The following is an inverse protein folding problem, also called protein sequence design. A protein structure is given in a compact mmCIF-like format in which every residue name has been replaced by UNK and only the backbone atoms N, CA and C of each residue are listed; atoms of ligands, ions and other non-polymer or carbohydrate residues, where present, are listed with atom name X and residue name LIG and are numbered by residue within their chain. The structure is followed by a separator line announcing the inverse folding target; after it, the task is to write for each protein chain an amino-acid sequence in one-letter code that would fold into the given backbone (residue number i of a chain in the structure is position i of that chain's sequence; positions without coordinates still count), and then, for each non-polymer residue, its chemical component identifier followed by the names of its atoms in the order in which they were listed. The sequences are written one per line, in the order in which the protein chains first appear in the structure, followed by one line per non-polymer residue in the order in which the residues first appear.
data_IF_160761333458
#
_entry.id   IF_160761333458
#
_cell.length_a   1.000
_cell.length_b   1.000
_cell.length_c   1.000
_cell.angle_alpha   90.00
_cell.angle_beta   90.00
_cell.angle_gamma   90.00
#
_symmetry.space_group_name_H-M   'P 1'
#
loop_
_entity.id
_entity.type
_entity.pdbx_description
1 polymer ?
#
# COMPACT_ATOMS: atom_id res chain seq x y z
N UNK A 1 -25.01 52.21 -40.89
CA UNK A 1 -23.59 52.46 -40.97
C UNK A 1 -23.39 52.81 -39.79
N UNK A 2 -22.72 52.02 -38.68
CA UNK A 2 -21.40 51.39 -38.42
C UNK A 2 -20.31 52.76 -38.27
N UNK A 3 -19.95 52.57 -36.81
CA UNK A 3 -18.82 51.81 -36.59
C UNK A 3 -18.56 52.10 -35.25
N UNK A 4 -18.63 51.56 -33.96
CA UNK A 4 -18.27 51.31 -32.63
C UNK A 4 -16.45 51.31 -32.65
N UNK A 5 -16.05 52.46 -32.22
CA UNK A 5 -14.37 53.01 -32.09
C UNK A 5 -14.30 53.20 -30.91
N UNK A 6 -13.73 52.89 -29.63
CA UNK A 6 -12.60 52.87 -28.84
C UNK A 6 -12.59 52.59 -27.41
N UNK A 7 -12.06 50.86 -27.58
CA UNK A 7 -11.64 50.63 -25.98
C UNK A 7 -10.64 50.44 -26.49
N UNK A 8 -9.30 51.02 -25.65
CA UNK A 8 -8.19 50.18 -25.44
C UNK A 8 -7.97 49.75 -24.77
N UNK A 9 -7.55 48.75 -25.48
CA UNK A 9 -6.91 47.34 -24.05
C UNK A 9 -5.54 47.62 -23.48
N UNK A 10 -5.60 47.04 -22.52
CA UNK A 10 -4.36 47.41 -21.70
C UNK A 10 -3.55 46.27 -22.09
N UNK A 11 -2.58 47.25 -22.47
CA UNK A 11 -0.94 45.85 -22.41
C UNK A 11 -0.41 45.33 -21.28
N UNK A 12 -0.65 44.19 -21.07
CA UNK A 12 -0.31 43.47 -20.32
C UNK A 12 1.30 43.36 -20.31
N UNK A 13 2.20 44.30 -20.06
CA UNK A 13 3.57 44.38 -20.05
C UNK A 13 3.67 42.70 -19.15
N UNK A 14 4.69 41.87 -19.98
CA UNK A 14 4.83 40.65 -19.29
C UNK A 14 5.99 40.57 -18.29
N UNK A 15 5.93 40.75 -16.91
CA UNK A 15 6.74 39.91 -16.07
C UNK A 15 5.60 38.98 -15.00
N UNK A 16 5.74 37.74 -15.30
CA UNK A 16 5.23 36.56 -14.72
C UNK A 16 6.16 37.12 -13.37
N UNK A 17 5.55 36.87 -12.07
CA UNK A 17 6.21 36.47 -10.85
C UNK A 17 7.28 35.48 -11.18
N UNK A 18 8.52 35.19 -10.12
CA UNK A 18 8.89 34.24 -10.39
C UNK A 18 8.12 33.07 -9.16
N UNK A 19 8.49 31.61 -9.68
CA UNK A 19 7.82 31.02 -8.94
C UNK A 19 7.99 30.51 -7.23
N UNK A 20 7.72 31.05 -6.28
CA UNK A 20 7.52 30.97 -5.05
C UNK A 20 9.02 30.03 -4.80
N UNK A 21 10.47 30.59 -4.44
CA UNK A 21 11.42 29.55 -3.79
C UNK A 21 10.69 29.08 -2.44
N UNK A 22 10.09 27.87 -3.08
CA UNK A 22 10.32 27.27 -1.45
C UNK A 22 11.53 27.04 -0.72
N UNK A 23 12.18 27.36 0.02
CA UNK A 23 13.52 26.54 0.70
C UNK A 23 13.35 24.91 0.96
N UNK A 24 14.52 25.04 0.59
CA UNK A 24 15.07 23.06 0.49
C UNK A 24 15.04 23.06 1.83
N UNK A 25 14.56 23.50 3.02
CA UNK A 25 14.83 22.72 4.40
C UNK A 25 14.54 21.78 4.75
N UNK A 26 15.67 20.80 4.50
CA UNK A 26 15.55 19.59 5.32
C UNK A 26 15.18 19.62 6.64
N UNK A 27 13.86 20.10 6.86
CA UNK A 27 13.54 19.32 8.19
C UNK A 27 13.36 17.91 8.47
N UNK A 28 14.75 17.38 8.99
CA UNK A 28 14.94 16.07 9.61
C UNK A 28 14.30 16.10 11.28
N UNK A 29 12.64 15.92 11.05
CA UNK A 29 12.24 16.05 12.10
C UNK A 29 11.20 14.69 12.11
N UNK A 30 11.61 13.85 11.55
CA UNK A 30 10.50 12.62 11.26
C UNK A 30 11.55 11.37 10.94
N UNK A 31 11.23 10.54 12.48
CA UNK A 31 11.40 8.94 12.16
C UNK A 31 11.87 8.54 10.84
N UNK A 32 13.14 8.17 10.63
CA UNK A 32 13.56 7.10 8.94
C UNK A 32 12.56 6.66 8.64
N UNK A 33 11.68 6.68 7.80
CA UNK A 33 10.28 5.87 7.49
C UNK A 33 11.00 4.63 6.91
N UNK A 34 10.18 3.54 7.02
CA UNK A 34 10.71 1.98 6.58
C UNK A 34 11.17 1.64 4.99
N UNK A 35 11.95 2.88 4.51
CA UNK A 35 11.85 2.77 2.90
C UNK A 35 13.03 3.29 3.04
N UNK A 36 14.07 4.19 3.98
CA UNK A 36 15.15 4.54 3.90
C UNK A 36 16.33 4.02 3.41
N UNK A 37 16.88 4.39 2.03
CA UNK A 37 17.65 3.97 1.72
C UNK A 37 17.72 3.11 0.24
N UNK A 38 16.84 2.98 -0.42
CA UNK A 38 16.66 1.88 -1.83
C UNK A 38 15.18 2.25 -2.23
N UNK A 39 14.45 2.32 -1.79
CA UNK A 39 13.17 2.12 -2.48
C UNK A 39 12.49 3.50 -3.38
N UNK A 40 12.26 3.24 -4.79
CA UNK A 40 11.43 4.19 -5.70
C UNK A 40 10.21 4.26 -5.67
N UNK A 41 9.79 5.41 -5.25
CA UNK A 41 8.46 5.69 -4.90
C UNK A 41 7.73 6.35 -6.09
N UNK A 42 6.46 6.04 -6.47
CA UNK A 42 5.90 6.46 -7.77
C UNK A 42 5.80 8.36 -7.02
N UNK A 43 5.87 9.49 -8.18
CA UNK A 43 5.33 10.76 -7.68
C UNK A 43 4.18 10.82 -7.00
N UNK A 44 3.00 10.36 -7.79
CA UNK A 44 2.07 10.27 -7.22
C UNK A 44 2.01 9.61 -5.98
N UNK A 45 2.34 8.71 -4.88
CA UNK A 45 2.13 8.49 -3.95
C UNK A 45 2.97 9.42 -2.71
N UNK A 46 3.92 10.46 -3.13
CA UNK A 46 4.26 11.28 -2.30
C UNK A 46 3.41 12.32 -1.94
N UNK A 47 2.40 12.58 -2.61
CA UNK A 47 1.61 13.79 -2.65
C UNK A 47 0.04 13.40 -1.91
N UNK A 48 0.01 11.90 -1.84
CA UNK A 48 -1.08 11.40 -1.09
C UNK A 48 -1.59 11.19 -0.01
N UNK A 49 -2.91 12.41 0.54
CA UNK A 49 -2.95 12.41 2.09
C UNK A 49 -3.22 10.36 2.54
N UNK A 50 -2.58 10.12 3.48
CA UNK A 50 -2.74 8.82 4.37
C UNK A 50 -4.08 8.85 5.08
N UNK A 51 -5.00 7.85 4.22
CA UNK A 51 -7.00 8.32 4.86
C UNK A 51 -6.97 7.08 5.78
N UNK A 52 -6.27 5.99 5.64
CA UNK A 52 -6.00 4.31 6.77
C UNK A 52 -7.56 3.91 5.76
N UNK A 53 -8.59 4.34 6.06
CA UNK A 53 -10.10 3.80 5.59
C UNK A 53 -10.44 4.09 4.89
N UNK A 54 -10.36 3.32 3.62
CA UNK A 54 -10.90 3.71 2.05
C UNK A 54 -12.37 3.26 1.91
N UNK A 55 -12.69 2.68 2.33
CA UNK A 55 -13.79 1.25 1.98
C UNK A 55 -14.97 2.22 3.27
N UNK A 56 -14.72 2.79 4.04
CA UNK A 56 -15.34 3.54 5.08
C UNK A 56 -16.32 2.60 5.58
N UNK A 57 -15.74 1.23 6.11
CA UNK A 57 -15.80 0.26 6.98
C UNK A 57 -17.05 0.37 7.80
N UNK A 58 -16.53 1.33 9.04
CA UNK A 58 -17.33 1.75 9.81
C UNK A 58 -19.22 1.72 9.31
N UNK A 59 -19.27 2.32 8.38
CA UNK A 59 -20.34 2.45 7.51
C UNK A 59 -21.36 1.28 7.06
N UNK A 60 -20.23 0.34 7.06
CA UNK A 60 -20.47 -0.76 6.40
C UNK A 60 -21.00 -2.09 7.87
N UNK A 61 -21.89 -2.38 7.63
CA UNK A 61 -22.18 -3.47 8.93
C UNK A 61 -22.05 -4.57 9.21
N UNK A 62 -21.96 -5.40 7.47
CA UNK A 62 -21.33 -6.61 7.40
C UNK A 62 -19.81 -6.68 7.95
N UNK A 63 -19.21 -5.89 7.46
CA UNK A 63 -17.77 -5.84 7.78
C UNK A 63 -17.50 -5.11 9.43
N UNK A 64 -18.45 -4.79 9.61
CA UNK A 64 -18.23 -4.09 11.13
C UNK A 64 -18.66 -5.44 12.07
N UNK A 65 -19.27 -5.88 11.82
CA UNK A 65 -19.68 -7.68 12.32
C UNK A 65 -18.90 -8.84 12.29
N UNK A 66 -18.28 -8.84 11.49
CA UNK A 66 -16.62 -9.35 11.06
C UNK A 66 -15.67 -9.01 12.15
N UNK A 67 -15.17 -7.89 12.37
CA UNK A 67 -14.44 -7.53 12.73
C UNK A 67 -14.75 -7.64 14.82
N UNK A 68 -15.96 -7.08 15.08
CA UNK A 68 -16.77 -7.05 16.28
C UNK A 68 -16.52 -8.43 16.69
N UNK A 69 -16.84 -9.29 16.01
CA UNK A 69 -16.99 -11.28 16.87
C UNK A 69 -15.39 -11.03 16.69
N UNK A 70 -14.91 -10.88 16.42
CA UNK A 70 -13.09 -11.22 16.69
C UNK A 70 -12.53 -10.15 18.28
N UNK A 71 -13.51 -9.07 18.45
CA UNK A 71 -13.28 -8.31 19.49
C UNK A 71 -12.58 -6.97 18.75
N UNK A 72 -12.40 -6.88 17.41
CA UNK A 72 -11.60 -6.06 16.95
C UNK A 72 -12.94 -4.35 16.26
N UNK A 73 -12.24 -3.32 16.77
CA UNK A 73 -13.04 -1.88 16.68
C UNK A 73 -12.21 -1.44 16.18
N UNK A 74 -10.99 -1.12 15.74
CA UNK A 74 -10.04 0.20 15.55
C UNK A 74 -9.49 -0.89 14.13
N UNK A 75 -9.98 0.54 12.86
CA UNK A 75 -9.52 0.16 11.44
C UNK A 75 -7.92 0.97 11.36
N UNK A 76 -7.19 0.34 11.13
CA UNK A 76 -6.34 1.51 11.02
C UNK A 76 -6.19 1.87 9.52
N UNK A 77 -5.81 0.75 8.46
CA UNK A 77 -6.33 0.91 6.98
C UNK A 77 -7.24 0.02 6.71
N UNK A 78 -7.96 0.21 5.40
CA UNK A 78 -9.01 -0.80 4.47
C UNK A 78 -9.25 0.17 3.14
N UNK A 79 -8.71 -1.38 2.80
CA UNK A 79 -8.68 -1.16 0.26
C UNK A 79 -9.32 -2.65 -0.17
N UNK A 80 -9.37 -2.10 -1.17
CA UNK A 80 -9.29 -3.25 -2.17
C UNK A 80 -7.96 -3.62 -2.94
N UNK A 81 -7.66 -4.90 -2.51
CA UNK A 81 -6.42 -5.30 -3.29
C UNK A 81 -6.44 -6.77 -3.74
N UNK A 82 -5.27 -6.71 -4.79
CA UNK A 82 -5.26 -8.26 -5.24
C UNK A 82 -4.54 -9.54 -5.02
N UNK A 83 -5.02 -10.52 -4.64
CA UNK A 83 -4.65 -10.87 -3.83
C UNK A 83 -3.73 -12.47 -5.12
N UNK A 84 -2.90 -12.66 -4.71
CA UNK A 84 -2.47 -13.96 -5.86
C UNK A 84 -2.10 -15.59 -5.72
N UNK A 85 -2.72 -16.58 -6.06
CA UNK A 85 -3.05 -17.78 -5.42
C UNK A 85 -2.26 -18.75 -5.93
N UNK A 86 -2.09 -19.43 -5.53
CA UNK A 86 -1.15 -20.60 -5.35
C UNK A 86 -1.46 -21.31 -6.84
N UNK A 87 -2.65 -21.30 -7.56
CA UNK A 87 -2.64 -21.44 -9.33
C UNK A 87 -2.73 -20.13 -9.75
N UNK A 88 -1.75 -19.49 -9.36
CA UNK A 88 -1.75 -18.19 -10.54
C UNK A 88 -2.47 -16.95 -10.80
N UNK A 89 -4.13 -17.47 -9.96
CA UNK A 89 -4.96 -16.63 -10.68
C UNK A 89 -4.87 -15.35 -9.14
N UNK A 90 -5.56 -14.18 -9.79
CA UNK A 90 -5.57 -13.03 -9.06
C UNK A 90 -7.15 -12.65 -8.85
N UNK A 91 -7.44 -12.53 -7.58
CA UNK A 91 -8.47 -12.43 -6.74
C UNK A 91 -8.55 -11.24 -5.97
N UNK A 92 -9.76 -10.53 -6.13
CA UNK A 92 -10.22 -9.09 -5.42
C UNK A 92 -10.41 -9.30 -4.15
N UNK A 93 -9.99 -8.92 -2.63
CA UNK A 93 -10.10 -8.74 -1.71
C UNK A 93 -9.77 -8.01 -0.87
N UNK A 94 -11.27 -7.26 0.43
CA UNK A 94 -10.98 -6.47 0.93
C UNK A 94 -9.97 -6.91 1.86
N UNK A 95 -8.69 -5.46 1.61
CA UNK A 95 -8.08 -6.24 3.25
C UNK A 95 -8.19 -5.17 4.19
N UNK A 96 -8.79 -5.32 5.67
CA UNK A 96 -8.54 -4.79 6.58
C UNK A 96 -7.75 -4.97 7.58
N UNK A 97 -6.66 -3.67 7.95
CA UNK A 97 -5.73 -3.89 9.02
C UNK A 97 -6.35 -3.59 10.62
N UNK A 98 -6.10 -3.76 11.46
CA UNK A 98 -6.58 -3.64 12.80
C UNK A 98 -5.50 -3.40 13.51
N UNK A 99 -5.82 -2.66 15.15
CA UNK A 99 -4.08 -3.09 15.85
C UNK A 99 -3.68 -4.30 15.81
N UNK A 100 -4.66 -5.45 15.91
CA UNK A 100 -3.96 -6.86 16.05
C UNK A 100 -4.32 -7.63 14.89
N UNK A 101 -5.25 -7.35 14.09
CA UNK A 101 -4.79 -8.52 12.85
C UNK A 101 -5.10 -8.21 11.36
N UNK A 102 -4.82 -8.87 10.38
CA UNK A 102 -5.40 -8.42 8.93
C UNK A 102 -6.02 -9.60 8.53
N UNK A 103 -7.09 -8.78 8.16
CA UNK A 103 -8.58 -9.32 7.66
C UNK A 103 -8.76 -9.41 6.23
N UNK A 104 -8.65 -10.89 5.19
CA UNK A 104 -8.79 -11.16 4.02
C UNK A 104 -10.78 -11.38 3.93
N UNK A 105 -11.14 -10.20 3.46
CA UNK A 105 -12.70 -10.29 3.15
C UNK A 105 -13.06 -10.46 1.70
N UNK A 106 -13.99 -11.86 1.52
CA UNK A 106 -14.39 -11.55 -0.16
C UNK A 106 -15.44 -10.73 -0.11
N UNK A 107 -15.19 -9.75 -1.65
CA UNK A 107 -16.14 -8.45 -1.62
C UNK A 107 -17.37 -8.54 -2.29
N UNK A 108 -17.53 -9.90 -2.67
CA UNK A 108 -19.14 -10.33 -3.00
C UNK A 108 -20.27 -11.03 -1.84
N UNK A 109 -19.30 -11.61 -1.40
CA UNK A 109 -20.24 -12.44 -0.23
C UNK A 109 -19.55 -11.65 1.14
N UNK A 110 -18.75 -11.31 1.37
CA UNK A 110 -18.71 -10.08 2.91
C UNK A 110 -17.85 -11.29 3.53
N UNK A 111 -17.65 -12.78 2.74
CA UNK A 111 -17.06 -13.81 3.86
C UNK A 111 -15.72 -13.21 4.62
N UNK A 112 -15.67 -13.34 5.73
CA UNK A 112 -13.97 -13.27 5.71
C UNK A 112 -13.62 -14.81 5.48
N UNK A 113 -12.57 -14.58 4.66
CA UNK A 113 -11.49 -15.67 3.97
C UNK A 113 -10.47 -16.23 4.89
N UNK A 114 -9.84 -15.20 5.44
CA UNK A 114 -8.59 -15.41 6.68
C UNK A 114 -8.82 -14.20 7.39
N UNK A 115 -8.29 -14.40 9.01
CA UNK A 115 -8.12 -13.79 9.55
C UNK A 115 -6.42 -13.96 9.76
N UNK A 116 -5.03 -13.02 10.50
CA UNK A 116 -3.71 -13.69 10.38
C UNK A 116 -3.57 -12.67 11.59
N UNK A 117 -2.92 -12.84 12.64
CA UNK A 117 -2.73 -11.99 13.64
C UNK A 117 -1.61 -11.51 13.60
N UNK A 118 -1.44 -10.11 13.67
CA UNK A 118 0.20 -9.44 13.13
C UNK A 118 1.62 -9.83 14.12
N UNK A 119 1.05 -10.44 15.51
CA UNK A 119 2.05 -11.18 15.98
C UNK A 119 2.35 -12.34 15.10
N UNK A 120 2.10 -12.98 14.33
CA UNK A 120 2.38 -13.97 13.64
C UNK A 120 3.44 -13.36 12.25
N UNK A 121 3.23 -12.34 11.85
CA UNK A 121 3.65 -11.77 10.83
C UNK A 121 5.56 -11.32 10.76
N UNK A 122 6.27 -12.37 10.38
CA UNK A 122 7.69 -12.38 10.60
C UNK A 122 7.98 -10.61 9.98
N UNK A 123 8.15 -10.48 8.55
CA UNK A 123 8.45 -9.48 7.82
C UNK A 123 7.51 -9.45 6.43
N UNK A 124 7.73 -8.45 5.69
CA UNK A 124 6.81 -7.90 4.76
C UNK A 124 8.16 -7.25 3.55
N UNK A 125 7.92 -8.42 2.37
CA UNK A 125 8.85 -8.27 1.43
C UNK A 125 8.42 -7.23 0.18
N UNK A 126 9.11 -6.41 -0.41
CA UNK A 126 9.01 -5.50 -1.67
C UNK A 126 9.93 -5.37 -2.62
N UNK A 127 9.21 -5.26 -3.32
CA UNK A 127 10.77 -4.49 -4.66
C UNK A 127 11.25 -3.33 -4.04
N UNK A 128 12.47 -3.29 -4.69
CA UNK A 128 12.82 -1.67 -4.77
C UNK A 128 12.29 -0.57 -5.96
N UNK A 129 11.60 -1.80 -6.87
CA UNK A 129 10.97 -0.98 -7.98
C UNK A 129 9.85 -0.34 -7.76
N UNK A 130 8.80 0.76 -8.37
CA UNK A 130 8.06 1.29 -8.44
C UNK A 130 6.92 0.32 -8.85
N UNK A 131 6.29 -0.68 -8.50
CA UNK A 131 5.30 -1.72 -8.62
C UNK A 131 4.12 -1.60 -7.55
N UNK A 132 3.12 -2.00 -6.99
CA UNK A 132 2.35 -2.16 -6.40
C UNK A 132 2.79 -3.53 -5.66
N UNK A 133 3.05 -4.54 -5.44
CA UNK A 133 3.05 -5.69 -4.98
C UNK A 133 4.18 -5.63 -3.51
N UNK A 134 3.50 -6.61 -2.69
CA UNK A 134 4.13 -6.63 -1.40
C UNK A 134 3.61 -8.16 -1.25
N UNK A 135 4.64 -8.64 -0.53
CA UNK A 135 4.48 -10.54 0.58
C UNK A 135 4.47 -9.96 1.93
N UNK A 136 3.70 -10.79 2.54
CA UNK A 136 3.34 -10.58 3.89
C UNK A 136 3.77 -12.53 4.37
N UNK A 137 4.86 -12.01 5.44
CA UNK A 137 5.43 -13.82 5.41
C UNK A 137 5.37 -14.27 6.80
N UNK A 138 4.61 -15.11 7.20
CA UNK A 138 3.82 -16.32 8.13
C UNK A 138 4.60 -17.01 8.89
N UNK A 139 5.71 -17.36 9.10
CA UNK A 139 5.98 -18.70 9.47
C UNK A 139 5.30 -20.33 9.61
N UNK A 140 4.13 -19.40 10.48
CA UNK A 140 3.38 -20.40 11.37
C UNK A 140 2.27 -20.85 10.25
N UNK A 141 2.26 -20.44 9.06
CA UNK A 141 1.07 -20.65 7.91
C UNK A 141 1.72 -20.28 6.95
N UNK A 142 0.59 -20.38 5.49
CA UNK A 142 0.97 -19.76 4.50
C UNK A 142 1.19 -18.42 3.89
N UNK A 143 2.36 -17.67 3.17
CA UNK A 143 2.46 -16.68 3.10
C UNK A 143 1.23 -15.73 2.09
N UNK A 144 1.08 -14.44 2.33
CA UNK A 144 0.20 -13.95 1.11
C UNK A 144 1.26 -12.95 0.21
N UNK A 145 1.41 -13.21 -1.13
CA UNK A 145 1.41 -12.13 -2.25
C UNK A 145 0.35 -11.12 -2.47
N UNK A 146 0.40 -9.90 -2.53
CA UNK A 146 -0.57 -9.32 -2.70
C UNK A 146 -0.32 -8.16 -3.75
N UNK A 147 -0.83 -7.61 -3.91
CA UNK A 147 -0.86 -5.78 -4.80
C UNK A 147 -1.96 -4.74 -4.70
N UNK A 148 -1.59 -3.51 -4.15
CA UNK A 148 -1.89 -2.59 -3.78
C UNK A 148 -1.51 -1.06 -4.37
N UNK A 149 -2.58 -0.54 -4.73
CA UNK A 149 -2.32 1.44 -5.33
C UNK A 149 -1.66 2.19 -3.98
N UNK A 150 -2.01 1.26 -3.13
CA UNK A 150 -1.55 2.34 -1.76
C UNK A 150 -0.49 1.70 -1.09
N UNK A 151 0.17 0.69 -1.71
CA UNK A 151 1.20 0.10 -0.52
C UNK A 151 1.97 0.71 -0.07
N UNK A 152 2.39 1.96 -0.38
CA UNK A 152 3.17 2.60 0.67
C UNK A 152 2.52 2.56 1.70
N UNK A 153 1.61 3.55 1.61
CA UNK A 153 0.77 3.67 2.94
C UNK A 153 0.75 2.41 4.04
N UNK A 154 -0.19 1.43 3.07
CA UNK A 154 0.15 0.16 4.20
C UNK A 154 0.77 -0.42 4.52
N UNK A 155 2.01 -0.40 4.03
CA UNK A 155 3.00 -1.08 4.88
C UNK A 155 3.50 -0.32 5.77
N UNK A 156 3.58 1.69 5.35
CA UNK A 156 3.82 2.16 6.77
C UNK A 156 2.96 2.11 8.15
N UNK A 157 1.60 1.40 7.83
CA UNK A 157 0.62 1.36 9.27
C UNK A 157 0.71 0.20 9.54
N UNK A 158 1.17 -0.82 8.78
CA UNK A 158 1.86 -2.00 9.15
C UNK A 158 2.83 -1.83 10.17
N UNK A 159 3.79 -0.91 9.96
CA UNK A 159 5.44 -1.25 10.69
C UNK A 159 4.71 -0.58 12.05
N UNK A 160 3.94 1.37 11.99
CA UNK A 160 3.47 1.44 13.11
C UNK A 160 2.51 0.53 13.96
N UNK A 161 1.70 0.44 13.11
CA UNK A 161 0.77 -0.65 14.29
C UNK A 161 1.58 -1.62 15.38
N UNK A 162 2.05 -2.68 14.52
CA UNK A 162 3.50 -3.66 15.04
C UNK A 162 4.54 -2.81 16.41
N UNK A 163 5.24 -1.58 15.64
CA UNK A 163 5.73 -1.12 16.88
C UNK A 163 5.04 -0.52 17.76
N UNK A 164 3.88 0.01 17.67
CA UNK A 164 3.14 0.61 18.88
C UNK A 164 2.24 -0.40 19.86
N UNK A 165 2.26 -1.67 19.03
CA UNK A 165 1.07 -2.92 19.86
C UNK A 165 2.87 -3.67 20.61
N UNK A 166 4.22 -3.82 20.26
CA UNK A 166 5.08 -4.62 20.79
C UNK A 166 6.21 -3.83 20.40
N UNK A 167 7.19 -3.94 21.74
CA UNK A 167 8.15 -3.61 21.10
C UNK A 167 9.52 -4.55 19.81
N UNK A 168 8.65 -5.38 19.46
CA UNK A 168 8.76 -5.72 18.08
C UNK A 168 8.96 -5.19 16.99
N UNK A 169 9.83 -4.87 16.30
CA UNK A 169 9.89 -3.96 14.77
C UNK A 169 9.69 -5.38 13.60
N UNK A 170 8.69 -4.61 13.04
CA UNK A 170 8.89 -5.23 12.02
C UNK A 170 9.46 -5.04 10.85
N UNK A 171 9.70 -6.61 10.67
CA UNK A 171 11.02 -6.34 9.43
C UNK A 171 10.45 -5.82 8.00
N UNK A 172 11.09 -4.80 7.01
CA UNK A 172 10.64 -4.84 5.71
C UNK A 172 11.70 -4.85 4.72
N UNK A 173 11.68 -6.15 4.33
CA UNK A 173 12.84 -6.70 3.30
C UNK A 173 12.56 -5.60 1.78
N UNK A 174 13.76 -4.86 1.84
CA UNK A 174 13.53 -4.73 0.18
C UNK A 174 14.27 -5.54 -1.21
N UNK A 175 14.19 -6.25 -1.65
CA UNK A 175 14.65 -7.30 -3.12
C UNK A 175 13.80 -6.98 -4.10
N UNK A 176 14.44 -7.19 -4.79
CA UNK A 176 13.60 -7.35 -6.72
C UNK A 176 13.16 -8.92 -6.79
N UNK A 177 14.16 -9.93 -5.88
CA UNK A 177 13.38 -11.18 -5.89
C UNK A 177 13.29 -11.98 -4.47
N UNK A 178 12.25 -12.44 -3.93
CA UNK A 178 11.74 -12.79 -2.95
C UNK A 178 11.28 -14.53 -2.90
N UNK A 179 11.15 -14.99 -2.01
CA UNK A 179 10.44 -16.74 -1.53
C UNK A 179 9.31 -15.97 -0.94
N UNK A 180 8.36 -16.79 -1.22
CA UNK A 180 7.10 -17.21 -0.27
C UNK A 180 6.14 -18.64 -0.13
N UNK A 181 5.71 -18.56 0.81
CA UNK A 181 4.63 -19.94 0.56
C UNK A 181 3.42 -19.47 0.16
N UNK A 182 3.22 -20.32 -1.29
CA UNK A 182 1.56 -20.25 -1.84
C UNK A 182 0.83 -21.24 -1.20
N UNK A 183 1.45 -21.92 -0.38
CA UNK A 183 0.28 -23.02 0.41
C UNK A 183 1.67 -23.46 1.51
N UNK A 184 1.18 -24.11 2.08
CA UNK A 184 1.33 -25.34 2.95
C UNK A 184 2.39 -26.23 2.00
N UNK A 185 2.51 -26.37 0.73
CA UNK A 185 3.29 -27.58 0.35
C UNK A 185 4.16 -26.50 -1.00
N UNK A 186 3.68 -25.43 -1.54
CA UNK A 186 4.22 -24.94 -2.13
C UNK A 186 4.74 -23.44 -2.21
N UNK A 187 6.15 -23.28 -2.61
CA UNK A 187 6.93 -22.40 -2.72
C UNK A 187 6.77 -21.87 -4.09
N UNK A 188 6.89 -20.65 -4.06
CA UNK A 188 7.19 -19.44 -5.47
C UNK A 188 8.28 -18.74 -5.12
N UNK A 189 8.88 -17.94 -6.60
CA UNK A 189 9.83 -17.04 -5.96
C UNK A 189 9.06 -16.11 -7.05
N UNK A 190 8.85 -14.56 -6.70
CA UNK A 190 9.02 -13.57 -7.44
C UNK A 190 9.59 -12.22 -8.06
N UNK A 191 10.14 -12.57 -9.21
CA UNK A 191 11.31 -11.63 -9.31
C UNK A 191 10.72 -10.40 -9.81
N UNK A 192 10.94 -8.97 -10.11
CA UNK A 192 10.84 -7.58 -10.60
C UNK A 192 12.18 -6.83 -11.27
N UNK A 193 12.08 -7.12 -12.57
CA UNK A 193 12.89 -6.56 -13.34
C UNK A 193 12.29 -4.80 -14.06
N UNK A 194 12.73 -3.74 -14.62
CA UNK A 194 12.45 -2.58 -15.36
C UNK A 194 12.71 -3.00 -16.89
N UNK A 195 11.63 -2.98 -17.15
CA UNK A 195 11.17 -3.57 -18.94
C UNK A 195 10.73 -2.40 -19.58
N UNK A 196 10.81 -2.03 -20.64
CA UNK A 196 10.71 -0.97 -21.85
C UNK A 196 9.03 -0.80 -21.59
N UNK A 197 8.63 0.54 -21.06
CA UNK A 197 7.33 1.02 -20.54
C UNK A 197 6.94 0.23 -19.18
N UNK A 198 7.67 -0.33 -18.67
CA UNK A 198 7.04 -0.38 -17.08
C UNK A 198 7.95 -1.40 -16.18
N UNK A 199 7.22 -2.37 -15.16
CA UNK A 199 8.31 -3.47 -14.24
C UNK A 199 7.40 -4.66 -15.13
N UNK A 200 8.56 -5.47 -15.11
CA UNK A 200 8.54 -6.83 -15.57
C UNK A 200 8.11 -7.68 -14.36
N UNK A 201 6.56 -8.21 -13.98
CA UNK A 201 7.37 -9.19 -12.91
C UNK A 201 6.87 -10.91 -13.45
N UNK A 202 7.87 -11.95 -12.85
CA UNK A 202 7.99 -13.02 -12.90
C UNK A 202 8.10 -13.94 -11.77
N UNK A 203 6.86 -14.76 -12.34
CA UNK A 203 6.75 -16.39 -11.17
C UNK A 203 7.91 -17.28 -11.62
N UNK A 204 8.05 -18.12 -10.61
CA UNK A 204 8.94 -19.39 -10.92
C UNK A 204 7.88 -19.95 -9.49
N UNK A 205 8.44 -21.40 -9.75
CA UNK A 205 7.98 -22.51 -8.89
C UNK A 205 9.16 -23.35 -8.58
N UNK A 206 9.34 -22.90 -7.16
CA UNK A 206 10.52 -23.88 -6.26
C UNK A 206 10.29 -25.10 -6.27
#
# INVERSE_FOLDING_TARGET
MDRLKDQRRPRYDGEEPPPPEFDDGDEEGGTPGPFAGGKIRRKASRYREHRGDYLHVSTRPGLMRILEKQGDTSIRFADKVLKFTGTGKMKRRIFILTDFAIYLIDPESEAMTRRIGLAAVEKVCLSKLSDNFFAVIIPTEYDLLMASTRKTELVQVMVDVTKSASDYELEVLLSNRFEYNASASLVKEVSFEEAEGGIKTSFKWK
#
